data_IF_711981759627
#
_entry.id   IF_711981759627
#
_cell.length_a   1.000
_cell.length_b   1.000
_cell.length_c   1.000
_cell.angle_alpha   90.00
_cell.angle_beta   90.00
_cell.angle_gamma   90.00
#
_symmetry.space_group_name_H-M   'P 1'
#
loop_
_entity.id
_entity.type
_entity.pdbx_description
1 polymer ?
#
# COMPACT_ATOMS: atom_id res chain seq x y z
N UNK A 1 -15.46 11.66 13.48
CA UNK A 1 -14.52 10.90 12.50
C UNK A 1 -14.30 10.05 12.80
N UNK A 2 -13.84 8.98 11.59
CA UNK A 2 -14.07 7.91 11.28
C UNK A 2 -13.41 7.21 12.39
N UNK A 3 -14.75 5.99 12.67
CA UNK A 3 -13.86 5.43 14.23
C UNK A 3 -12.72 4.63 13.67
N UNK A 4 -12.34 4.08 12.17
CA UNK A 4 -11.25 3.34 11.91
C UNK A 4 -9.95 4.41 11.54
N UNK A 5 -10.25 5.89 11.52
CA UNK A 5 -9.23 6.32 11.54
C UNK A 5 -8.23 6.60 13.01
N UNK A 6 -9.11 6.68 13.81
CA UNK A 6 -8.85 7.60 15.07
C UNK A 6 -8.02 5.82 15.76
N UNK A 7 -8.49 5.02 15.33
CA UNK A 7 -7.82 3.41 15.79
C UNK A 7 -6.18 3.38 15.30
N UNK A 8 -6.72 3.55 13.52
CA UNK A 8 -5.54 3.70 12.77
C UNK A 8 -4.57 4.57 14.02
N UNK A 9 -4.59 5.99 14.07
CA UNK A 9 -3.76 6.85 14.72
C UNK A 9 -3.44 6.50 16.00
N UNK A 10 -4.25 5.34 16.79
CA UNK A 10 -3.84 5.20 17.71
C UNK A 10 -2.72 3.96 17.80
N UNK A 11 -3.24 3.59 16.71
CA UNK A 11 -1.89 2.33 16.44
C UNK A 11 -0.63 2.84 15.87
N UNK A 12 -0.69 3.60 15.27
CA UNK A 12 0.38 4.24 15.03
C UNK A 12 1.68 4.57 16.11
N UNK A 13 0.98 5.40 16.54
CA UNK A 13 1.18 6.39 18.19
C UNK A 13 1.70 5.20 19.21
N UNK A 14 1.49 4.43 19.30
CA UNK A 14 1.60 2.92 19.81
C UNK A 14 2.79 2.83 19.10
N UNK A 15 2.98 2.30 18.11
CA UNK A 15 4.12 1.31 17.39
C UNK A 15 4.97 2.72 17.57
N UNK A 16 4.83 3.86 16.82
CA UNK A 16 6.22 4.91 17.17
C UNK A 16 6.58 4.92 18.46
N UNK A 17 5.93 5.17 19.50
CA UNK A 17 6.56 5.31 20.69
C UNK A 17 7.23 4.08 20.99
N UNK A 18 6.67 2.78 20.89
CA UNK A 18 7.61 1.40 21.37
C UNK A 18 8.63 1.48 20.32
N UNK A 19 8.75 1.81 19.32
CA UNK A 19 9.89 1.81 18.52
C UNK A 19 11.26 2.76 18.86
N UNK A 20 10.20 4.22 19.64
CA UNK A 20 11.30 5.07 20.05
C UNK A 20 11.96 4.39 21.49
N UNK A 21 11.41 3.77 22.23
CA UNK A 21 11.71 3.62 23.41
C UNK A 21 12.72 2.22 23.35
N UNK A 22 12.59 1.27 22.47
CA UNK A 22 13.47 0.55 22.31
C UNK A 22 14.90 1.06 21.31
N UNK A 23 15.31 2.83 21.57
CA UNK A 23 16.49 3.17 20.90
C UNK A 23 16.26 3.02 19.33
N UNK A 24 15.24 2.83 18.67
CA UNK A 24 15.06 3.28 17.51
C UNK A 24 15.97 2.34 16.55
N UNK A 25 15.68 0.78 16.64
CA UNK A 25 16.01 -0.13 15.70
C UNK A 25 15.71 0.54 14.42
N UNK A 26 17.11 0.17 13.67
CA UNK A 26 17.53 0.78 12.48
C UNK A 26 17.23 -0.43 11.23
N UNK A 27 17.56 -1.75 12.02
CA UNK A 27 17.28 -3.12 11.16
C UNK A 27 15.80 -3.34 10.43
N UNK A 28 16.20 -3.41 8.96
CA UNK A 28 14.72 -3.46 8.28
C UNK A 28 14.01 -4.65 8.86
N UNK A 29 14.72 -5.68 9.28
CA UNK A 29 14.04 -7.24 10.13
C UNK A 29 13.83 -6.92 11.03
N UNK A 30 13.54 -5.92 11.93
CA UNK A 30 13.47 -5.59 13.34
C UNK A 30 11.37 -5.70 13.32
N UNK A 31 10.92 -6.06 14.13
CA UNK A 31 9.63 -6.63 13.87
C UNK A 31 8.90 -5.02 14.17
N UNK A 32 9.98 -4.36 15.28
CA UNK A 32 9.54 -2.91 15.26
C UNK A 32 9.46 -2.02 14.01
N UNK A 33 10.19 -1.52 12.87
CA UNK A 33 10.45 -1.45 12.16
C UNK A 33 9.03 -1.54 11.18
N UNK A 34 9.05 -2.72 11.17
CA UNK A 34 8.02 -3.52 10.37
C UNK A 34 6.75 -2.89 10.71
N UNK A 35 6.40 -3.24 12.19
CA UNK A 35 4.98 -2.66 12.62
C UNK A 35 5.30 -0.97 12.27
N UNK A 36 6.01 -0.16 12.30
CA UNK A 36 5.70 0.98 12.98
C UNK A 36 5.56 1.53 11.01
N UNK A 37 6.06 0.70 10.08
CA UNK A 37 5.65 1.08 8.52
C UNK A 37 4.33 0.00 8.18
N UNK A 38 4.16 -0.93 8.69
CA UNK A 38 2.36 -1.24 8.54
C UNK A 38 1.60 -0.20 9.22
N UNK A 39 1.60 -0.17 10.30
CA UNK A 39 0.46 1.26 10.94
C UNK A 39 0.68 2.43 10.44
N UNK A 40 1.79 2.87 9.70
CA UNK A 40 2.09 4.09 9.11
C UNK A 40 0.72 3.52 7.62
N UNK A 41 1.38 2.90 6.78
CA UNK A 41 0.58 2.71 5.85
C UNK A 41 -0.71 2.56 5.29
N UNK A 42 -1.31 1.77 6.86
CA UNK A 42 -2.64 1.51 7.06
C UNK A 42 -3.70 2.86 7.55
N UNK A 43 -2.59 4.02 8.38
CA UNK A 43 -2.87 5.14 8.41
C UNK A 43 -3.53 5.89 7.30
N UNK A 44 -2.67 5.82 6.08
CA UNK A 44 -2.44 6.73 4.91
C UNK A 44 -3.79 5.94 4.03
N UNK A 45 -4.02 4.69 4.16
CA UNK A 45 -4.91 4.02 3.73
C UNK A 45 -5.79 4.24 4.09
N UNK A 46 -7.03 4.13 5.28
CA UNK A 46 -7.91 4.81 5.68
C UNK A 46 -7.83 6.24 5.55
N UNK A 47 -7.02 7.44 5.76
CA UNK A 47 -6.75 8.89 4.77
C UNK A 47 -7.80 8.68 3.80
N UNK A 48 -7.21 7.77 3.06
CA UNK A 48 -7.59 8.03 1.44
C UNK A 48 -9.09 7.72 1.08
N UNK A 49 -9.08 6.70 1.53
CA UNK A 49 -10.72 6.31 2.22
C UNK A 49 -11.77 7.33 2.18
N UNK A 50 -11.31 7.68 3.18
CA UNK A 50 -12.32 8.71 3.98
C UNK A 50 -12.25 10.09 3.24
N UNK A 51 -11.02 10.38 2.12
CA UNK A 51 -11.45 11.45 1.44
C UNK A 51 -12.39 10.86 0.01
N UNK A 52 -12.08 9.80 -0.29
CA UNK A 52 -12.83 9.00 -1.59
C UNK A 52 -13.61 9.11 -1.03
N UNK A 53 -14.53 8.55 0.20
CA UNK A 53 -16.03 8.66 0.69
C UNK A 53 -16.52 10.13 0.60
N UNK A 54 -15.62 11.12 0.94
CA UNK A 54 -16.31 12.33 1.25
C UNK A 54 -16.56 12.71 -0.10
N UNK A 55 -15.98 12.71 -1.08
CA UNK A 55 -15.63 12.99 -2.54
C UNK A 55 -17.42 12.41 -2.95
N UNK A 56 -17.49 11.52 -2.96
CA UNK A 56 -18.59 10.31 -3.23
C UNK A 56 -19.93 10.91 -2.30
N UNK A 57 -19.85 11.03 -1.34
CA UNK A 57 -20.95 12.03 -0.45
C UNK A 57 -21.16 13.11 -1.23
N UNK A 58 -20.49 13.63 -1.38
CA UNK A 58 -20.15 15.86 -1.47
C UNK A 58 -20.81 15.57 -2.96
N UNK A 59 -20.49 14.47 -3.94
CA UNK A 59 -21.05 14.35 -5.44
C UNK A 59 -22.60 13.91 -5.03
N UNK A 60 -23.02 13.07 -4.40
CA UNK A 60 -24.49 12.72 -4.18
C UNK A 60 -25.08 13.91 -3.63
N UNK A 61 -24.47 14.81 -2.81
CA UNK A 61 -25.36 16.02 -1.85
C UNK A 61 -25.54 17.06 -3.28
N UNK A 62 -24.91 17.21 -4.12
CA UNK A 62 -24.71 17.83 -5.80
C UNK A 62 -25.84 17.35 -6.10
N UNK A 63 -25.93 15.96 -6.67
CA UNK A 63 -26.72 15.40 -7.57
C UNK A 63 -28.25 15.37 -6.72
N UNK A 64 -28.74 15.58 -5.50
CA UNK A 64 -29.61 15.35 -4.59
C UNK A 64 -30.16 17.13 -4.28
N UNK A 65 -29.20 17.85 -4.53
CA UNK A 65 -29.15 19.35 -4.60
C UNK A 65 -30.38 19.87 -5.43
N UNK A 66 -31.76 20.58 -4.31
CA UNK A 66 -32.57 20.93 -5.00
C UNK A 66 -32.20 22.39 -6.07
N UNK A 67 -32.91 22.81 -7.01
CA UNK A 67 -32.54 23.93 -7.34
C UNK A 67 -32.94 25.28 -6.66
N UNK A 68 -31.90 25.66 -6.62
CA UNK A 68 -31.46 27.45 -6.22
C UNK A 68 -31.09 26.55 -4.97
N UNK A 69 -30.69 25.81 -4.53
CA UNK A 69 -30.11 25.77 -2.93
C UNK A 69 -28.44 26.51 -2.80
N UNK A 70 -28.59 27.65 -2.80
CA UNK A 70 -27.71 28.88 -2.11
C UNK A 70 -26.81 28.03 -1.21
N UNK A 71 -27.23 27.20 0.27
CA UNK A 71 -26.38 26.95 1.26
C UNK A 71 -25.52 26.03 1.63
N UNK A 72 -25.94 25.00 0.49
CA UNK A 72 -25.22 23.93 -0.21
C UNK A 72 -24.03 24.42 -1.14
N UNK A 73 -24.41 25.39 -2.26
CA UNK A 73 -23.71 26.03 -2.70
C UNK A 73 -22.23 26.77 -2.26
N UNK A 74 -22.46 27.79 -1.18
CA UNK A 74 -22.01 28.36 -0.85
C UNK A 74 -21.02 27.21 0.00
N UNK A 75 -21.48 26.90 1.02
CA UNK A 75 -20.71 25.52 1.56
C UNK A 75 -19.67 24.66 0.52
N UNK A 76 -20.13 24.23 -0.70
CA UNK A 76 -19.08 23.47 -1.47
C UNK A 76 -17.91 24.39 -2.05
N UNK A 77 -18.65 26.14 -2.32
CA UNK A 77 -17.39 26.70 -2.70
C UNK A 77 -16.60 27.33 -1.09
N UNK A 78 -16.88 27.05 0.12
CA UNK A 78 -15.92 27.21 1.02
C UNK A 78 -15.06 26.02 1.20
N UNK A 79 -15.47 24.77 1.52
CA UNK A 79 -14.74 23.84 1.50
C UNK A 79 -13.89 23.56 0.14
N UNK A 80 -13.74 23.86 -0.63
CA UNK A 80 -12.45 24.10 -1.80
C UNK A 80 -12.02 25.40 -1.44
N UNK A 81 -11.93 26.49 -1.07
CA UNK A 81 -10.97 27.42 -0.90
C UNK A 81 -10.57 27.55 0.18
N UNK A 82 -10.34 26.20 1.51
CA UNK A 82 -10.07 26.10 2.42
C UNK A 82 -10.15 27.50 3.25
N UNK A 83 -8.57 27.52 3.91
CA UNK A 83 -8.48 28.91 4.95
C UNK A 83 -8.12 30.02 3.86
N UNK A 84 -8.34 30.49 2.64
CA UNK A 84 -7.44 31.75 1.75
C UNK A 84 -7.94 32.61 2.95
N UNK A 85 -7.58 33.21 3.21
CA UNK A 85 -7.72 34.43 4.19
C UNK A 85 -7.52 35.77 2.97
N UNK A 86 -7.30 35.48 1.53
CA UNK A 86 -7.65 36.90 0.38
C UNK A 86 -8.87 36.54 -0.30
N UNK A 87 -9.45 37.89 -1.14
CA UNK A 87 -10.66 37.88 -1.86
C UNK A 87 -9.93 37.02 -3.50
N UNK A 88 -10.82 36.65 -4.05
CA UNK A 88 -10.28 35.69 -5.17
C UNK A 88 -10.95 37.00 -6.36
N UNK A 89 -9.98 37.15 -6.89
CA UNK A 89 -10.10 38.38 -8.25
C UNK A 89 -10.28 37.66 -9.51
N UNK A 90 -9.90 36.52 -9.61
CA UNK A 90 -9.92 35.28 -10.97
C UNK A 90 -10.07 33.91 -10.43
N UNK A 91 -11.12 33.36 -11.04
CA UNK A 91 -11.03 31.73 -10.93
C UNK A 91 -11.09 31.36 -12.04
N UNK A 92 -10.13 30.05 -12.23
CA UNK A 92 -9.66 29.46 -13.31
C UNK A 92 -10.40 28.03 -13.11
N UNK A 93 -11.33 28.01 -14.28
CA UNK A 93 -11.90 26.22 -14.39
C UNK A 93 -11.57 25.92 -15.67
N UNK A 94 -11.06 24.84 -15.49
CA UNK A 94 -10.28 23.94 -17.05
C UNK A 94 -9.67 24.85 -17.79
N UNK A 95 -10.33 25.37 -19.05
CA UNK A 95 -9.40 26.04 -20.04
C UNK A 95 -10.31 27.80 -19.98
N UNK A 96 -11.33 28.29 -19.37
CA UNK A 96 -11.94 29.71 -18.82
C UNK A 96 -11.32 30.08 -17.60
N UNK A 97 -11.34 31.35 -17.82
CA UNK A 97 -11.20 32.17 -16.57
C UNK A 97 -12.25 33.17 -16.30
N UNK A 98 -12.49 33.35 -15.02
CA UNK A 98 -13.99 34.07 -14.61
C UNK A 98 -13.38 35.13 -13.66
N UNK A 99 -13.61 36.02 -14.12
CA UNK A 99 -13.11 37.67 -12.81
C UNK A 99 -14.38 38.40 -12.66
N UNK A 100 -14.41 39.03 -11.09
CA UNK A 100 -15.40 39.79 -10.51
C UNK A 100 -17.06 39.71 -10.72
N UNK A 101 -17.69 39.67 -11.75
CA UNK A 101 -19.06 39.26 -11.14
C UNK A 101 -19.53 38.01 -12.02
N UNK A 102 -18.96 37.35 -12.50
CA UNK A 102 -18.69 35.96 -13.29
C UNK A 102 -17.82 34.98 -12.39
N UNK A 103 -17.44 35.48 -11.36
CA UNK A 103 -17.05 34.04 -10.38
C UNK A 103 -18.00 32.42 -9.98
N UNK A 104 -18.77 33.58 -9.72
CA UNK A 104 -20.03 32.71 -8.82
C UNK A 104 -20.72 32.02 -10.04
N UNK A 105 -21.03 31.82 -11.38
CA UNK A 105 -21.36 31.18 -12.63
C UNK A 105 -19.81 30.03 -13.22
N UNK A 106 -18.27 30.76 -12.83
CA UNK A 106 -17.28 29.81 -12.79
C UNK A 106 -17.73 28.78 -11.62
N UNK A 107 -18.25 29.26 -10.51
CA UNK A 107 -18.15 27.96 -9.52
C UNK A 107 -19.07 27.17 -10.01
N UNK A 108 -20.30 28.00 -10.38
CA UNK A 108 -21.56 26.97 -10.86
C UNK A 108 -21.20 26.26 -11.65
N UNK A 109 -20.35 26.32 -12.76
CA UNK A 109 -19.81 25.41 -14.03
C UNK A 109 -18.87 24.11 -13.46
N UNK A 110 -18.01 24.56 -12.97
CA UNK A 110 -17.12 23.89 -12.27
C UNK A 110 -17.97 22.67 -11.03
N UNK A 111 -18.77 22.99 -10.10
CA UNK A 111 -19.24 21.80 -9.32
C UNK A 111 -20.37 20.98 -9.72
N UNK A 112 -21.26 21.67 -11.72
CA UNK A 112 -22.09 20.94 -12.26
C UNK A 112 -21.02 19.85 -12.83
N UNK A 113 -19.94 20.41 -13.36
CA UNK A 113 -18.86 19.37 -13.80
C UNK A 113 -18.37 17.99 -12.82
N UNK A 114 -18.09 18.54 -11.67
CA UNK A 114 -17.60 17.80 -11.26
C UNK A 114 -18.83 16.45 -10.65
N UNK A 115 -19.86 17.21 -10.81
CA UNK A 115 -21.07 16.12 -10.52
C UNK A 115 -21.28 15.25 -11.50
N UNK A 116 -21.18 15.64 -13.09
CA UNK A 116 -21.09 14.49 -14.74
C UNK A 116 -19.87 13.31 -13.89
N UNK A 117 -20.40 12.37 -13.97
CA UNK A 117 -19.81 11.51 -14.59
C UNK A 117 -18.58 10.92 -15.31
N UNK A 118 -17.46 11.63 -14.93
CA UNK A 118 -16.23 11.34 -16.27
C UNK A 118 -16.74 9.53 -16.46
N UNK A 119 -16.98 9.84 -18.05
CA UNK A 119 -16.71 8.36 -19.02
C UNK A 119 -15.42 8.03 -19.01
N UNK A 120 -14.34 8.84 -18.16
CA UNK A 120 -12.92 8.13 -18.66
C UNK A 120 -12.51 7.28 -17.95
N UNK A 121 -12.44 5.98 -18.21
CA UNK A 121 -12.19 5.04 -17.80
C UNK A 121 -10.26 5.11 -18.02
N UNK A 122 -9.83 6.21 -17.02
CA UNK A 122 -8.56 6.10 -17.34
C UNK A 122 -8.17 6.08 -15.67
N UNK A 123 -8.11 5.29 -15.07
CA UNK A 123 -7.87 4.24 -13.77
C UNK A 123 -6.15 3.88 -14.49
N UNK A 124 -5.53 4.60 -13.80
CA UNK A 124 -3.82 4.34 -13.56
C UNK A 124 -3.70 3.07 -13.11
N UNK A 125 -3.72 1.74 -13.98
CA UNK A 125 -3.63 0.02 -13.69
C UNK A 125 -2.14 0.11 -13.53
N UNK A 126 -1.01 1.14 -13.69
CA UNK A 126 0.32 0.74 -13.65
C UNK A 126 0.73 1.16 -11.92
N UNK A 127 -0.56 2.42 -11.48
CA UNK A 127 -0.11 2.52 -10.18
C UNK A 127 -0.56 1.79 -9.54
N UNK A 128 -1.99 1.21 -9.64
CA UNK A 128 -2.51 -0.13 -8.45
C UNK A 128 -1.44 -1.26 -8.49
N UNK A 129 -0.79 -1.52 -9.74
CA UNK A 129 0.03 -2.51 -9.67
C UNK A 129 1.14 -2.79 -8.70
N UNK A 130 1.75 -1.25 -8.89
CA UNK A 130 3.34 -0.69 -8.24
C UNK A 130 2.80 -0.63 -6.46
N UNK A 131 1.50 -0.29 -6.38
CA UNK A 131 1.30 0.14 -5.16
C UNK A 131 1.32 -1.56 -4.10
N UNK A 132 0.44 -2.39 -4.80
CA UNK A 132 0.09 -3.79 -5.05
C UNK A 132 1.14 -4.85 -4.71
N UNK A 133 2.11 -4.47 -5.87
CA UNK A 133 3.79 -5.32 -6.11
C UNK A 133 4.52 -4.62 -4.24
N UNK A 134 4.49 -3.28 -4.35
CA UNK A 134 5.04 -3.17 -3.10
C UNK A 134 4.85 -3.70 -1.64
N UNK A 135 3.23 -3.71 -1.86
CA UNK A 135 2.46 -4.25 -0.24
C UNK A 135 3.01 -6.41 -0.46
N UNK A 136 2.97 -6.73 -1.64
CA UNK A 136 3.56 -8.09 -1.62
C UNK A 136 4.79 -8.42 -1.61
N UNK A 137 5.80 -7.51 -1.78
CA UNK A 137 7.13 -7.38 -1.14
C UNK A 137 7.36 -7.41 0.18
N UNK A 138 6.40 -6.73 1.10
CA UNK A 138 6.55 -6.87 2.61
C UNK A 138 5.51 -7.73 3.30
N UNK A 139 5.25 -8.35 2.06
CA UNK A 139 4.32 -9.47 2.67
C UNK A 139 5.14 -10.56 2.64
N UNK A 140 5.87 -10.92 1.40
CA UNK A 140 6.29 -12.49 1.07
C UNK A 140 7.82 -12.42 1.57
N UNK A 141 8.40 -11.19 2.20
CA UNK A 141 9.59 -11.08 3.13
C UNK A 141 9.17 -11.88 4.80
N UNK A 142 7.57 -11.94 4.75
CA UNK A 142 7.61 -12.91 6.14
C UNK A 142 7.60 -14.03 5.94
N UNK A 143 7.20 -14.68 4.31
CA UNK A 143 7.15 -16.30 4.27
C UNK A 143 8.18 -17.02 3.77
N UNK A 144 9.27 -15.80 3.21
CA UNK A 144 10.65 -16.04 2.74
C UNK A 144 11.49 -16.58 3.71
N UNK A 145 10.89 -16.78 5.21
CA UNK A 145 12.24 -16.74 6.63
C UNK A 145 11.65 -18.05 6.78
N UNK A 146 11.02 -19.18 6.14
CA UNK A 146 11.39 -20.69 6.69
C UNK A 146 11.70 -21.51 5.76
N UNK A 147 12.13 -20.87 4.53
CA UNK A 147 12.86 -22.02 3.69
C UNK A 147 14.42 -21.83 4.58
N UNK A 148 14.83 -23.25 3.85
CA UNK A 148 16.69 -23.06 4.28
C UNK A 148 17.00 -22.14 3.53
N UNK A 149 18.44 -21.45 4.39
CA UNK A 149 19.04 -20.83 3.25
C UNK A 149 19.78 -21.40 2.02
N UNK A 150 20.10 -23.09 2.59
CA UNK A 150 20.43 -23.72 1.33
C UNK A 150 19.73 -24.38 0.34
N UNK A 151 18.42 -24.11 0.44
CA UNK A 151 17.40 -24.41 -0.82
C UNK A 151 17.65 -23.61 -1.78
N UNK A 152 17.81 -24.30 -2.77
CA UNK A 152 17.97 -23.94 -4.19
C UNK A 152 16.73 -24.31 -4.91
N UNK A 153 15.88 -25.68 -4.89
CA UNK A 153 15.25 -25.95 -5.81
C UNK A 153 13.81 -25.07 -5.26
N UNK A 154 13.49 -24.91 -6.48
CA UNK A 154 11.74 -23.86 -6.48
C UNK A 154 11.80 -22.65 -5.71
N UNK A 155 13.22 -22.20 -5.31
CA UNK A 155 12.87 -20.58 -4.65
C UNK A 155 13.22 -19.76 -5.81
N UNK A 156 12.36 -18.51 -5.59
CA UNK A 156 12.37 -17.22 -6.71
C UNK A 156 14.26 -16.70 -6.59
N UNK A 157 14.63 -16.06 -7.79
CA UNK A 157 16.20 -16.18 -8.36
C UNK A 157 16.86 -17.09 -7.83
N UNK A 158 16.76 -18.33 -7.53
CA UNK A 158 18.06 -19.22 -7.40
C UNK A 158 18.36 -19.74 -8.75
N UNK A 159 19.44 -19.73 -9.13
CA UNK A 159 19.39 -20.78 -10.44
C UNK A 159 19.62 -21.64 -10.18
N UNK A 160 20.13 -23.03 -11.03
CA UNK A 160 20.98 -24.49 -10.85
C UNK A 160 22.33 -24.29 -10.55
N UNK A 161 22.95 -23.37 -11.62
CA UNK A 161 23.98 -22.54 -11.48
C UNK A 161 24.50 -22.54 -10.35
N UNK A 162 23.97 -22.08 -9.31
CA UNK A 162 24.52 -21.28 -8.05
C UNK A 162 24.72 -22.33 -6.83
N UNK A 163 23.92 -23.83 -7.29
CA UNK A 163 23.98 -24.66 -6.22
C UNK A 163 25.37 -25.33 -6.62
N UNK A 164 25.53 -25.58 -7.81
CA UNK A 164 27.19 -26.08 -8.04
C UNK A 164 27.96 -25.28 -7.29
N UNK A 165 27.78 -23.96 -7.97
CA UNK A 165 29.01 -23.01 -7.40
C UNK A 165 29.34 -23.19 -5.97
N UNK A 166 28.47 -23.52 -5.20
CA UNK A 166 28.76 -23.59 -3.21
C UNK A 166 29.48 -24.47 -3.24
N UNK A 167 29.14 -26.10 -4.25
CA UNK A 167 29.46 -27.20 -3.66
C UNK A 167 31.37 -27.18 -4.35
N UNK A 168 31.47 -26.33 -5.26
CA UNK A 168 32.96 -25.90 -5.57
C UNK A 168 33.27 -25.29 -4.63
N UNK A 169 33.14 -24.71 -4.17
CA UNK A 169 33.65 -23.34 -3.49
C UNK A 169 33.70 -24.07 -1.61
N UNK A 170 33.03 -24.73 -1.65
CA UNK A 170 32.86 -26.07 -0.14
C UNK A 170 33.96 -26.80 -0.53
N UNK A 171 34.49 -27.47 -1.69
CA UNK A 171 35.01 -28.45 -2.03
C UNK A 171 36.77 -27.36 -1.75
N UNK A 172 37.24 -26.36 -2.76
CA UNK A 172 37.62 -25.07 -2.53
C UNK A 172 38.40 -25.01 -0.80
N UNK A 173 37.46 -24.92 -0.13
CA UNK A 173 37.86 -23.94 1.35
C UNK A 173 38.33 -25.58 1.71
N UNK A 174 38.01 -26.51 1.66
CA UNK A 174 38.25 -27.77 2.49
C UNK A 174 39.80 -28.78 1.97
N UNK A 175 39.90 -28.32 0.52
CA UNK A 175 41.13 -28.45 0.15
C UNK A 175 42.13 -27.19 0.62
N UNK A 176 42.03 -26.19 0.64
CA UNK A 176 42.96 -25.32 1.81
C UNK A 176 43.35 -25.73 3.19
N UNK A 177 42.10 -26.27 3.97
CA UNK A 177 42.18 -26.29 5.10
C UNK A 177 42.55 -27.84 5.11
N UNK A 178 43.09 -28.96 4.00
CA UNK A 178 43.61 -30.30 4.35
C UNK A 178 42.47 -30.88 4.95
N UNK A 179 41.21 -30.79 5.13
CA UNK A 179 40.41 -31.47 5.54
C UNK A 179 39.67 -32.32 4.24
N UNK A 180 39.21 -33.56 5.08
CA UNK A 180 38.38 -34.50 4.02
C UNK A 180 37.43 -34.22 4.14
N UNK A 181 36.89 -34.63 2.60
CA UNK A 181 35.42 -33.91 1.82
C UNK A 181 34.51 -34.80 2.04
N UNK A 182 33.53 -35.71 2.09
CA UNK A 182 33.18 -36.68 1.38
C UNK A 182 31.35 -36.10 1.47
N UNK A 183 31.62 -36.41 -0.07
CA UNK A 183 29.96 -35.85 -0.64
C UNK A 183 29.06 -37.02 -0.48
N UNK A 184 28.01 -36.66 0.14
CA UNK A 184 26.70 -37.45 0.18
C UNK A 184 25.75 -37.83 -0.87
N UNK A 185 25.59 -37.99 -1.80
CA UNK A 185 24.37 -38.05 -3.09
C UNK A 185 22.83 -38.94 -2.42
N UNK A 186 21.94 -38.09 -2.05
CA UNK A 186 20.44 -38.34 -1.88
C UNK A 186 19.88 -37.72 -2.77
N UNK A 187 18.56 -39.40 -3.13
CA UNK A 187 17.30 -38.70 -3.90
C UNK A 187 16.09 -39.83 -3.28
N UNK A 188 15.09 -38.83 -3.24
CA UNK A 188 13.90 -39.09 -2.48
C UNK A 188 12.96 -39.57 -3.46
N UNK A 189 12.88 -41.16 -3.20
CA UNK A 189 11.86 -41.41 -4.10
C UNK A 189 10.51 -41.26 -3.69
N UNK A 190 10.12 -40.71 -5.00
CA UNK A 190 8.61 -40.57 -5.45
C UNK A 190 8.01 -39.23 -4.21
N UNK A 191 9.24 -38.17 -4.29
CA UNK A 191 8.83 -37.31 -3.41
C UNK A 191 7.70 -36.33 -3.84
N UNK A 192 7.12 -36.57 -4.85
CA UNK A 192 5.49 -35.64 -5.07
C UNK A 192 4.46 -36.55 -4.85
N UNK A 193 4.66 -37.74 -4.69
CA UNK A 193 3.34 -38.37 -4.44
C UNK A 193 3.43 -39.08 -2.92
N UNK A 194 4.15 -39.51 -2.04
CA UNK A 194 4.73 -39.42 -0.54
C UNK A 194 3.33 -38.50 0.59
N UNK A 195 2.99 -37.55 -0.26
CA UNK A 195 2.88 -35.99 0.89
C UNK A 195 1.49 -36.63 1.42
N UNK A 196 1.95 -36.70 2.70
CA UNK A 196 0.80 -37.11 3.71
C UNK A 196 -0.04 -35.75 3.88
N UNK A 197 -1.44 -35.83 3.43
CA UNK A 197 -2.75 -34.90 3.58
C UNK A 197 -2.83 -34.76 4.81
N UNK A 198 -2.76 -34.77 5.86
CA UNK A 198 -3.50 -33.98 7.16
C UNK A 198 -4.67 -33.45 6.70
N UNK A 199 -6.11 -34.00 6.86
CA UNK A 199 -7.29 -33.67 6.88
C UNK A 199 -7.42 -32.80 8.19
N UNK A 200 -7.68 -31.36 7.81
CA UNK A 200 -7.95 -30.33 8.94
C UNK A 200 -9.74 -30.65 9.05
N UNK A 201 -9.71 -30.93 10.39
CA UNK A 201 -11.06 -31.35 10.80
C UNK A 201 -11.53 -29.87 10.74
N UNK A 202 -12.61 -29.20 9.79
CA UNK A 202 -13.45 -28.33 10.10
C UNK A 202 -14.10 -28.53 11.40
N UNK A 203 -13.54 -28.03 12.42
CA UNK A 203 -14.51 -28.10 13.79
C UNK A 203 -16.13 -26.94 13.54
N UNK A 204 -17.33 -27.89 14.42
CA UNK A 204 -18.41 -27.40 14.54
C UNK A 204 -18.22 -26.43 15.19
#
# INVERSE_FOLDING_TARGET
MNENIDHAIKAKKQAHALWKFQGRPADPCNELVINKKQTTYELRKQCRNEIAQRRINDREEIIQARVMDKKLFHKLISRQRGKLGKLIDELHVDQSSYSETNILEGWRIHFSNLAKKSNTSKFDIQYLDTVDSEYEICTDEREHNQQNPLQRGFTENSAPLIATLMIDEFERENKDLKKTTILGMLDAKSAFDVVQMKERKCGE
#
